data_IF_875224684258
#
_entry.id   IF_875224684258
#
_cell.length_a   1.000
_cell.length_b   1.000
_cell.length_c   1.000
_cell.angle_alpha   90.00
_cell.angle_beta   90.00
_cell.angle_gamma   90.00
#
_symmetry.space_group_name_H-M   'P 1'
#
loop_
_entity.id
_entity.type
_entity.pdbx_description
1 polymer ?
#
# COMPACT_ATOMS: atom_id res chain seq x y z
N UNK A 1 -41.84 -6.11 3.63
CA UNK A 1 -40.51 -6.58 3.75
C UNK A 1 -39.79 -7.24 2.31
N UNK A 2 -40.67 -7.21 1.51
CA UNK A 2 -39.76 -7.17 0.14
C UNK A 2 -39.29 -6.12 -0.76
N UNK A 3 -40.22 -4.71 -0.55
CA UNK A 3 -39.49 -3.78 -0.40
C UNK A 3 -37.88 -3.17 0.16
N UNK A 4 -37.73 -3.92 1.12
CA UNK A 4 -36.77 -3.43 1.92
C UNK A 4 -35.28 -4.32 1.32
N UNK A 5 -35.19 -5.71 1.07
CA UNK A 5 -34.70 -6.89 0.30
C UNK A 5 -34.43 -6.28 -1.14
N UNK A 6 -35.31 -5.36 -2.13
CA UNK A 6 -35.21 -4.66 -3.26
C UNK A 6 -34.59 -3.17 -3.02
N UNK A 7 -34.66 -2.72 -1.87
CA UNK A 7 -33.79 -1.64 -1.73
C UNK A 7 -32.16 -1.52 -1.22
N UNK A 8 -31.97 -2.70 -0.49
CA UNK A 8 -30.38 -3.66 -0.54
C UNK A 8 -29.83 -4.55 -1.26
N UNK A 9 -30.64 -5.02 -2.17
CA UNK A 9 -30.29 -5.32 -3.41
C UNK A 9 -29.58 -3.96 -4.53
N UNK A 10 -30.32 -2.94 -4.42
CA UNK A 10 -30.00 -2.11 -5.41
C UNK A 10 -28.75 -1.34 -4.71
N UNK A 11 -29.07 -0.78 -3.36
CA UNK A 11 -27.68 -0.39 -2.78
C UNK A 11 -26.24 -1.12 -2.90
N UNK A 12 -26.65 -2.64 -2.87
CA UNK A 12 -25.64 -3.39 -3.12
C UNK A 12 -24.78 -3.59 -4.60
N UNK A 13 -25.91 -3.66 -5.25
CA UNK A 13 -25.62 -3.63 -6.57
C UNK A 13 -25.25 -1.98 -7.14
N UNK A 14 -25.40 -1.19 -6.63
CA UNK A 14 -24.71 0.39 -6.90
C UNK A 14 -23.34 0.39 -5.96
N UNK A 15 -23.28 0.01 -5.04
CA UNK A 15 -21.94 -0.36 -4.58
C UNK A 15 -21.39 -1.29 -5.58
N UNK A 16 -21.95 -2.64 -5.69
CA UNK A 16 -20.47 -3.13 -6.35
C UNK A 16 -20.21 -2.55 -8.15
N UNK A 17 -21.48 -1.91 -9.04
CA UNK A 17 -21.34 -1.05 -10.06
C UNK A 17 -20.37 0.25 -9.81
N UNK A 18 -19.98 0.64 -8.34
CA UNK A 18 -19.04 1.53 -8.30
C UNK A 18 -17.36 1.27 -8.08
N UNK A 19 -17.31 -0.04 -8.50
CA UNK A 19 -15.93 -0.94 -8.41
C UNK A 19 -15.80 -1.22 -9.95
N UNK A 20 -14.86 -0.37 -10.50
CA UNK A 20 -14.37 -0.03 -11.70
C UNK A 20 -14.31 -1.36 -12.65
N UNK A 21 -14.40 -2.64 -12.04
CA UNK A 21 -14.40 -3.73 -12.94
C UNK A 21 -15.38 -4.93 -13.38
N UNK A 22 -16.64 -4.17 -12.24
CA UNK A 22 -17.97 -4.62 -12.39
C UNK A 22 -18.89 -4.82 -13.97
N UNK A 23 -18.56 -3.72 -14.49
CA UNK A 23 -19.03 -3.33 -16.06
C UNK A 23 -18.27 -4.52 -16.79
N UNK A 24 -17.22 -5.12 -16.56
CA UNK A 24 -16.24 -5.69 -17.65
C UNK A 24 -16.64 -7.07 -17.67
N UNK A 25 -17.07 -7.82 -16.23
CA UNK A 25 -18.04 -9.06 -16.50
C UNK A 25 -18.97 -9.41 -17.37
N UNK A 26 -19.88 -7.88 -17.66
CA UNK A 26 -20.82 -8.01 -18.45
C UNK A 26 -20.24 -7.49 -19.68
N UNK A 27 -19.51 -7.74 -20.33
CA UNK A 27 -18.82 -6.43 -21.63
C UNK A 27 -18.96 -5.51 -21.74
N UNK A 28 -19.56 -4.61 -20.46
CA UNK A 28 -19.39 -3.34 -20.77
C UNK A 28 -18.67 -1.98 -20.56
N UNK A 29 -18.53 -1.01 -21.16
CA UNK A 29 -17.52 -0.15 -21.07
C UNK A 29 -18.04 0.88 -20.48
N UNK A 30 -16.62 1.43 -19.62
CA UNK A 30 -17.02 2.68 -18.13
C UNK A 30 -18.33 3.45 -18.44
N UNK A 31 -18.74 3.81 -19.50
CA UNK A 31 -19.36 4.64 -20.36
C UNK A 31 -20.79 3.84 -20.13
N UNK A 32 -20.43 3.14 -20.90
CA UNK A 32 -22.38 2.15 -20.85
C UNK A 32 -22.65 2.18 -19.03
N UNK A 33 -21.55 1.37 -18.24
CA UNK A 33 -22.30 1.13 -17.13
C UNK A 33 -22.69 2.43 -16.54
N UNK A 34 -21.78 3.60 -16.59
CA UNK A 34 -22.29 4.65 -15.91
C UNK A 34 -23.84 5.34 -16.37
N UNK A 35 -24.35 4.68 -17.77
CA UNK A 35 -26.04 5.16 -17.99
C UNK A 35 -26.63 4.00 -17.72
N UNK A 36 -25.86 2.88 -17.46
CA UNK A 36 -27.36 1.85 -17.03
C UNK A 36 -27.72 2.10 -15.76
N UNK A 37 -27.06 2.40 -14.79
CA UNK A 37 -27.09 2.54 -13.15
C UNK A 37 -28.43 3.51 -13.37
N UNK A 38 -28.70 4.90 -13.57
CA UNK A 38 -29.50 5.50 -13.46
C UNK A 38 -31.01 5.05 -13.63
N UNK A 39 -31.04 4.37 -15.33
CA UNK A 39 -32.18 3.34 -15.98
C UNK A 39 -32.50 2.26 -14.59
N UNK A 40 -31.75 1.28 -14.17
CA UNK A 40 -32.04 0.78 -13.21
C UNK A 40 -32.80 0.64 -12.04
N UNK A 41 -32.02 1.89 -11.58
CA UNK A 41 -32.91 2.58 -10.37
C UNK A 41 -34.11 2.74 -10.82
N UNK A 42 -34.14 3.96 -11.50
CA UNK A 42 -35.48 4.29 -12.28
C UNK A 42 -36.78 2.67 -12.25
N UNK A 43 -36.26 1.89 -12.95
CA UNK A 43 -36.96 0.56 -13.83
C UNK A 43 -37.38 -0.04 -12.05
N UNK A 44 -36.02 -0.20 -10.82
CA UNK A 44 -37.14 -0.75 -10.00
C UNK A 44 -38.24 0.21 -9.13
N UNK A 45 -37.78 1.29 -8.96
CA UNK A 45 -38.65 2.39 -8.42
C UNK A 45 -40.25 2.37 -9.00
N UNK A 46 -40.12 2.57 -10.22
CA UNK A 46 -41.72 1.79 -11.31
C UNK A 46 -42.28 0.62 -10.78
N UNK A 47 -41.11 -0.36 -10.35
CA UNK A 47 -41.65 -1.70 -10.08
C UNK A 47 -42.27 -1.60 -8.70
N UNK A 48 -41.80 -1.63 -8.26
CA UNK A 48 -42.34 -0.79 -6.68
C UNK A 48 -43.47 0.00 -6.64
N UNK A 49 -43.97 0.68 -7.10
CA UNK A 49 -44.86 1.65 -7.55
C UNK A 49 -45.92 0.48 -8.07
N UNK A 50 -45.75 -0.76 -9.20
CA UNK A 50 -46.78 -1.53 -9.50
C UNK A 50 -47.36 -2.43 -8.50
N UNK A 51 -46.24 -2.88 -7.25
CA UNK A 51 -46.52 -3.54 -6.52
C UNK A 51 -47.79 -3.38 -5.38
N UNK A 52 -48.65 -2.44 -5.34
CA UNK A 52 -49.82 -1.94 -4.46
C UNK A 52 -50.51 -2.59 -3.95
N UNK A 53 -50.55 -2.73 -3.20
CA UNK A 53 -51.68 -2.94 -2.07
C UNK A 53 -51.43 -1.72 -0.97
N UNK A 54 -52.74 -1.40 -0.68
CA UNK A 54 -52.99 -0.15 -0.27
C UNK A 54 -51.62 0.56 1.26
N UNK A 55 -50.78 1.27 0.91
CA UNK A 55 -49.92 1.50 1.65
C UNK A 55 -50.26 2.05 2.62
N UNK A 56 -49.65 1.62 4.06
CA UNK A 56 -50.40 2.97 5.09
C UNK A 56 -49.44 4.08 5.01
N UNK A 57 -49.94 5.15 5.30
CA UNK A 57 -49.15 6.76 5.74
C UNK A 57 -47.75 6.38 6.26
N UNK A 58 -47.72 5.58 7.10
CA UNK A 58 -46.38 5.20 7.93
C UNK A 58 -45.11 4.11 7.55
N UNK A 59 -45.95 3.59 6.45
CA UNK A 59 -44.82 2.83 5.51
C UNK A 59 -44.06 3.72 4.68
N UNK A 60 -44.49 4.32 4.28
CA UNK A 60 -44.15 5.63 2.62
C UNK A 60 -42.97 6.52 3.73
N UNK A 61 -43.24 7.03 4.46
CA UNK A 61 -42.82 7.79 5.71
C UNK A 61 -41.43 7.08 6.12
N UNK A 62 -41.75 5.60 6.58
CA UNK A 62 -40.07 4.88 7.04
C UNK A 62 -39.39 4.34 5.77
N UNK A 63 -40.37 4.35 4.93
CA UNK A 63 -39.60 3.66 3.54
C UNK A 63 -38.72 5.18 3.13
N UNK A 64 -39.39 6.50 2.91
CA UNK A 64 -38.69 7.47 2.94
C UNK A 64 -37.29 7.77 3.83
N UNK A 65 -37.49 7.91 4.66
CA UNK A 65 -36.40 8.04 6.19
C UNK A 65 -34.98 6.93 5.53
N UNK A 66 -35.61 5.99 5.42
CA UNK A 66 -34.46 4.43 4.72
C UNK A 66 -33.16 5.31 3.65
N UNK A 67 -34.48 5.49 3.06
CA UNK A 67 -33.83 6.59 1.48
C UNK A 67 -32.65 7.57 1.81
N UNK A 68 -33.43 8.76 2.61
CA UNK A 68 -32.68 9.47 3.30
C UNK A 68 -31.37 9.11 3.90
N UNK A 69 -31.70 8.51 4.63
CA UNK A 69 -30.37 7.96 5.17
C UNK A 69 -29.13 7.18 4.45
N UNK A 70 -29.45 6.03 3.52
CA UNK A 70 -28.84 5.47 2.33
C UNK A 70 -28.16 6.49 1.58
N UNK A 71 -28.95 7.71 1.45
CA UNK A 71 -28.40 8.94 0.83
C UNK A 71 -27.69 9.84 1.44
N UNK A 72 -27.36 9.51 2.67
CA UNK A 72 -26.49 10.48 3.47
C UNK A 72 -25.38 9.36 3.75
N UNK A 73 -25.61 8.15 4.41
CA UNK A 73 -24.46 7.17 3.78
C UNK A 73 -23.58 7.21 2.79
N UNK A 74 -24.19 7.38 1.84
CA UNK A 74 -23.44 7.86 0.62
C UNK A 74 -23.02 8.97 0.37
N UNK A 75 -23.33 9.91 0.69
CA UNK A 75 -23.08 11.06 0.44
C UNK A 75 -21.82 11.41 1.37
N UNK A 76 -21.64 10.96 2.68
CA UNK A 76 -20.66 10.47 3.45
C UNK A 76 -19.81 9.90 3.18
N UNK A 77 -19.70 8.79 2.66
CA UNK A 77 -18.91 7.56 1.31
C UNK A 77 -18.20 8.45 0.49
N UNK A 78 -19.21 9.15 -0.35
CA UNK A 78 -18.37 9.94 -1.37
C UNK A 78 -17.63 11.14 -1.15
N UNK A 79 -18.30 12.17 -0.29
CA UNK A 79 -16.96 12.86 0.45
C UNK A 79 -15.47 12.58 0.63
N UNK A 80 -15.74 11.35 1.57
CA UNK A 80 -14.67 10.55 2.32
C UNK A 80 -14.00 9.49 1.14
N UNK A 81 -14.60 9.40 -0.27
CA UNK A 81 -13.73 8.73 -1.35
C UNK A 81 -12.01 7.92 -1.61
N UNK A 82 -11.27 9.97 -1.26
CA UNK A 82 -10.19 9.80 -1.50
C UNK A 82 -9.57 8.71 0.09
N UNK A 83 -9.94 9.00 1.35
CA UNK A 83 -9.51 8.56 2.39
C UNK A 83 -9.64 7.43 2.38
N UNK A 84 -11.06 6.49 2.09
CA UNK A 84 -11.34 5.36 2.13
C UNK A 84 -10.49 4.47 0.90
N UNK A 85 -9.94 5.44 -0.03
CA UNK A 85 -8.82 4.55 -0.98
C UNK A 85 -7.54 4.54 -0.26
N UNK A 86 -7.48 5.48 0.49
CA UNK A 86 -5.87 4.84 1.52
C UNK A 86 -6.00 4.48 2.55
N UNK A 87 -7.36 4.43 3.15
CA UNK A 87 -7.10 3.35 4.15
C UNK A 87 -7.35 1.80 3.02
N UNK A 88 -8.13 1.66 2.11
CA UNK A 88 -8.10 0.63 1.31
C UNK A 88 -6.63 0.06 0.61
N UNK A 89 -5.64 1.16 0.81
CA UNK A 89 -4.42 0.83 0.20
C UNK A 89 -3.55 0.45 1.56
N UNK A 90 -4.01 1.12 2.82
CA UNK A 90 -3.33 0.22 3.98
C UNK A 90 -3.53 -1.12 4.63
N UNK A 91 -4.90 -1.46 4.19
CA UNK A 91 -5.47 -2.63 4.76
C UNK A 91 -4.58 -3.62 3.13
N UNK A 92 -4.52 -3.11 2.17
CA UNK A 92 -4.44 -4.07 1.39
C UNK A 92 -2.68 -4.54 1.42
N UNK A 93 -2.20 -3.42 2.18
CA UNK A 93 -0.43 -3.12 2.38
C UNK A 93 -0.03 -3.48 3.63
N UNK A 94 -1.41 -4.16 4.74
CA UNK A 94 -1.40 -5.11 5.71
C UNK A 94 -1.13 -6.67 5.54
N UNK A 95 -1.79 -6.95 4.28
CA UNK A 95 -1.63 -8.32 3.52
C UNK A 95 -0.45 -8.71 3.12
N UNK A 96 0.15 -7.43 2.54
CA UNK A 96 1.84 -7.66 2.13
C UNK A 96 2.41 -6.89 2.97
N UNK A 97 2.79 -7.45 4.18
CA UNK A 97 3.73 -6.17 5.10
C UNK A 97 5.27 -6.27 4.50
N UNK A 98 5.42 -4.81 4.21
CA UNK A 98 6.78 -4.09 3.62
C UNK A 98 6.70 -3.64 1.76
N UNK A 99 5.52 -3.46 1.45
CA UNK A 99 5.89 -3.00 0.25
C UNK A 99 5.59 -1.43 0.33
N UNK A 100 6.61 -0.89 -0.71
CA UNK A 100 7.04 0.59 -0.80
C UNK A 100 5.92 1.40 -1.86
N UNK A 101 5.40 1.84 -1.31
CA UNK A 101 4.47 2.73 -2.15
C UNK A 101 4.39 3.95 -2.44
N UNK A 102 4.80 4.15 -3.64
CA UNK A 102 5.48 5.72 -4.58
C UNK A 102 3.95 6.14 -4.16
N UNK A 103 4.05 7.30 -4.11
CA UNK A 103 3.09 8.29 -4.16
C UNK A 103 2.37 8.79 -5.71
N UNK A 104 1.56 8.37 -6.27
CA UNK A 104 1.98 8.97 -7.68
C UNK A 104 1.64 10.53 -7.97
N UNK A 105 1.29 11.44 -6.90
CA UNK A 105 1.54 12.78 -7.27
C UNK A 105 2.54 13.70 -6.83
N UNK A 106 3.50 12.52 -5.68
CA UNK A 106 4.62 13.79 -5.16
C UNK A 106 6.02 12.43 -5.43
N UNK A 107 5.62 11.13 -6.03
CA UNK A 107 6.99 10.85 -5.92
C UNK A 107 7.78 10.28 -4.72
N UNK A 108 7.09 10.48 -4.09
CA UNK A 108 7.70 10.22 -2.76
C UNK A 108 7.20 8.58 -2.21
N UNK A 109 8.24 8.00 -1.66
CA UNK A 109 7.76 6.81 -0.89
C UNK A 109 7.60 6.78 0.05
N UNK A 110 6.33 5.90 0.40
CA UNK A 110 5.55 5.81 1.80
C UNK A 110 5.95 3.86 2.21
N UNK A 111 6.23 3.78 3.11
CA UNK A 111 6.61 2.42 3.77
C UNK A 111 5.25 2.31 5.06
N UNK A 112 4.66 1.08 5.05
CA UNK A 112 3.90 1.42 6.17
C UNK A 112 4.73 -0.07 7.68
N UNK A 113 4.49 0.54 8.61
CA UNK A 113 5.40 -0.28 9.73
C UNK A 113 4.97 -1.56 9.13
N UNK A 114 5.88 -2.79 9.56
CA UNK A 114 5.65 -4.21 9.51
C UNK A 114 5.26 -4.62 11.35
N UNK A 115 4.62 -5.68 11.03
CA UNK A 115 3.81 -6.25 11.97
C UNK A 115 5.07 -6.74 13.36
N UNK A 116 6.65 -6.39 13.48
CA UNK A 116 7.56 -6.21 13.98
C UNK A 116 7.96 -5.43 14.37
N UNK A 117 6.99 -4.02 13.95
CA UNK A 117 7.96 -2.81 14.63
C UNK A 117 8.64 -2.21 13.60
N UNK A 118 9.72 -2.57 13.11
CA UNK A 118 10.13 -2.48 12.04
C UNK A 118 10.02 -1.77 11.10
N UNK A 119 9.88 -0.68 10.00
CA UNK A 119 9.87 -0.42 8.78
C UNK A 119 10.80 -1.70 7.74
N UNK A 120 9.62 -2.70 7.15
CA UNK A 120 10.99 -3.11 6.16
C UNK A 120 10.57 -2.24 4.81
N UNK A 121 11.48 -2.45 3.94
CA UNK A 121 11.34 -1.94 2.74
C UNK A 121 11.87 -2.57 1.26
N UNK A 122 10.73 -3.23 0.62
CA UNK A 122 11.64 -4.19 -0.58
C UNK A 122 12.49 -2.87 -1.66
N UNK A 123 13.91 -3.51 -1.20
CA UNK A 123 14.46 -2.27 -2.43
C UNK A 123 14.91 -3.68 -3.40
N UNK A 124 15.88 -2.48 -4.22
CA UNK A 124 16.81 -3.28 -5.86
C UNK A 124 18.16 -2.69 -5.74
N UNK A 125 19.40 -3.72 -5.71
CA UNK A 125 20.07 -3.52 -5.51
C UNK A 125 20.85 -4.44 -6.95
N UNK A 126 21.96 -3.30 -7.74
CA UNK A 126 22.06 -4.60 -9.18
C UNK A 126 21.09 -4.95 -9.76
N UNK A 127 19.70 -4.33 -9.81
CA UNK A 127 18.20 -5.23 -10.56
C UNK A 127 18.19 -6.51 -9.83
N UNK A 128 18.73 -7.09 -8.52
CA UNK A 128 18.21 -7.90 -7.83
C UNK A 128 17.56 -7.27 -6.28
N UNK A 129 15.94 -8.22 -6.56
CA UNK A 129 15.35 -7.48 -5.16
C UNK A 129 15.93 -7.97 -3.80
N UNK A 130 16.21 -7.43 -2.82
CA UNK A 130 16.44 -6.71 -1.77
C UNK A 130 15.81 -6.70 -0.84
N UNK A 131 15.67 -7.24 0.63
CA UNK A 131 14.25 -6.90 1.68
C UNK A 131 15.48 -5.95 2.73
N UNK A 132 15.14 -4.69 2.89
CA UNK A 132 16.01 -4.63 3.87
C UNK A 132 14.86 -3.51 4.84
N UNK A 133 15.41 -3.38 6.44
CA UNK A 133 15.21 -2.70 7.88
C UNK A 133 15.69 -1.52 7.22
N UNK A 134 15.10 0.27 7.21
CA UNK A 134 14.99 1.12 7.82
C UNK A 134 16.12 1.60 8.84
N UNK A 135 16.89 1.77 8.93
CA UNK A 135 18.04 1.34 10.26
C UNK A 135 18.73 2.85 10.46
N UNK A 136 18.51 4.58 11.36
CA UNK A 136 19.03 4.90 11.64
C UNK A 136 20.17 4.81 12.38
N UNK A 137 20.22 3.51 13.11
CA UNK A 137 21.26 3.63 14.09
C UNK A 137 22.41 3.02 13.05
N UNK A 138 22.49 2.21 11.83
CA UNK A 138 23.36 1.93 10.87
C UNK A 138 23.93 3.38 10.34
N UNK A 139 25.54 3.45 10.27
CA UNK A 139 26.12 4.31 9.66
C UNK A 139 26.09 4.42 8.18
N UNK A 140 25.92 3.40 7.54
CA UNK A 140 26.28 2.71 6.35
C UNK A 140 24.88 1.66 5.81
N UNK A 141 24.82 1.64 5.32
CA UNK A 141 23.95 0.47 4.21
C UNK A 141 24.89 -0.89 4.85
N UNK A 142 24.25 -2.12 5.67
CA UNK A 142 24.97 -3.05 5.51
C UNK A 142 24.16 -4.33 4.93
N UNK A 143 24.95 -5.11 4.08
CA UNK A 143 23.96 -6.32 3.47
C UNK A 143 24.34 -6.99 4.27
N UNK A 144 23.66 -8.41 4.44
CA UNK A 144 23.98 -9.63 4.65
C UNK A 144 24.92 -10.45 3.50
N UNK A 145 25.76 -11.37 3.60
CA UNK A 145 26.69 -11.90 3.01
C UNK A 145 25.44 -12.32 1.41
N UNK A 146 24.25 -13.33 2.39
CA UNK A 146 23.61 -13.88 0.96
C UNK A 146 23.10 -12.47 0.08
N UNK A 147 22.57 -11.51 0.53
CA UNK A 147 22.09 -10.72 0.14
C UNK A 147 23.19 -10.24 -0.97
N UNK A 148 24.18 -10.05 -0.78
CA UNK A 148 25.26 -9.32 -1.84
C UNK A 148 25.17 -10.36 -2.78
N UNK A 149 25.66 -11.38 -2.20
CA UNK A 149 25.51 -12.28 -2.98
C UNK A 149 24.24 -12.99 -4.19
N UNK A 150 23.34 -12.67 -3.97
CA UNK A 150 21.91 -12.15 -4.94
C UNK A 150 21.83 -10.65 -5.38
N UNK A 151 22.25 -10.09 -4.85
CA UNK A 151 22.79 -8.60 -5.88
C UNK A 151 24.00 -9.22 -6.25
N UNK A 152 24.68 -10.02 -6.62
CA UNK A 152 25.61 -10.24 -7.72
C UNK A 152 27.63 -9.73 -7.84
N UNK A 153 27.41 -9.20 -6.13
CA UNK A 153 28.37 -8.91 -5.74
C UNK A 153 29.25 -9.91 -5.48
N UNK A 154 30.91 -10.02 -5.64
CA UNK A 154 31.85 -11.04 -5.67
C UNK A 154 32.49 -11.07 -4.14
N UNK A 155 31.62 -11.88 -3.51
CA UNK A 155 31.64 -11.93 -1.96
C UNK A 155 32.95 -13.18 -1.68
N UNK A 156 33.14 -13.75 -2.39
CA UNK A 156 34.51 -14.44 -2.37
C UNK A 156 36.10 -13.58 -2.45
N UNK A 157 35.63 -12.78 -2.79
CA UNK A 157 37.23 -12.26 -2.97
C UNK A 157 37.07 -10.92 -1.21
N UNK A 158 36.12 -11.17 -0.90
CA UNK A 158 36.11 -9.52 0.07
C UNK A 158 36.76 -9.81 1.64
N UNK A 159 37.85 -8.70 1.85
CA UNK A 159 38.34 -8.63 3.32
C UNK A 159 37.84 -8.11 4.12
N UNK A 160 37.12 -9.08 5.17
CA UNK A 160 36.33 -8.66 5.89
C UNK A 160 37.31 -7.83 7.60
N UNK A 161 37.86 -7.15 7.37
CA UNK A 161 38.80 -5.57 8.15
C UNK A 161 37.98 -4.96 8.62
N UNK A 162 37.03 -4.30 8.30
CA UNK A 162 36.54 -3.11 9.19
C UNK A 162 35.48 -3.98 10.56
N UNK A 163 36.07 -3.41 11.76
CA UNK A 163 35.26 -3.78 13.02
C UNK A 163 34.35 -2.85 13.02
N UNK A 164 33.05 -4.14 12.79
CA UNK A 164 31.28 -3.67 13.28
C UNK A 164 31.29 -3.96 14.73
N UNK A 165 30.08 -2.83 14.95
CA UNK A 165 29.36 -3.09 16.32
C UNK A 165 27.43 -3.70 15.87
N UNK A 166 27.45 -4.53 16.40
CA UNK A 166 26.04 -5.12 15.66
C UNK A 166 25.42 -5.25 16.79
N UNK A 167 24.06 -5.48 17.05
CA UNK A 167 23.27 -5.54 18.45
C UNK A 167 23.36 -7.18 18.63
N UNK A 168 23.68 -8.04 17.95
CA UNK A 168 24.52 -9.35 17.84
C UNK A 168 26.15 -9.26 18.62
N UNK A 169 26.69 -8.02 19.04
CA UNK A 169 27.78 -8.35 19.44
C UNK A 169 29.08 -7.56 18.68
N UNK A 170 30.65 -7.52 18.50
CA UNK A 170 31.34 -7.02 17.93
C UNK A 170 32.00 -8.46 16.73
N UNK A 171 31.33 -7.19 14.99
CA UNK A 171 31.83 -8.55 13.98
C UNK A 171 33.05 -7.58 13.21
N UNK A 172 32.97 -8.47 12.21
CA UNK A 172 34.09 -8.01 11.05
C UNK A 172 32.66 -7.62 9.43
N UNK A 173 33.32 -6.73 8.84
CA UNK A 173 32.44 -6.13 7.60
C UNK A 173 33.97 -5.78 6.66
N UNK A 174 33.44 -6.14 5.00
CA UNK A 174 33.92 -5.98 4.24
C UNK A 174 33.60 -4.85 3.59
N UNK A 175 34.24 -3.34 3.24
CA UNK A 175 33.69 -2.33 2.72
C UNK A 175 33.27 -2.20 1.46
N UNK A 176 32.27 -2.45 0.76
CA UNK A 176 31.99 -2.62 -0.84
C UNK A 176 31.35 -1.13 -1.46
N UNK A 177 31.47 -0.97 -2.95
CA UNK A 177 30.06 -0.22 -3.41
C UNK A 177 28.87 -0.86 -3.99
N UNK A 178 27.82 -0.66 -3.89
CA UNK A 178 26.80 -0.52 -4.72
C UNK A 178 26.71 0.32 -5.73
N UNK A 179 26.76 -0.36 -7.64
CA UNK A 179 26.46 0.23 -8.58
C UNK A 179 25.06 0.87 -8.63
N UNK A 180 23.88 0.55 -8.40
CA UNK A 180 23.09 1.05 -7.91
C UNK A 180 21.63 0.42 -7.00
N UNK A 181 21.47 1.33 -6.19
CA UNK A 181 20.12 0.75 -5.23
C UNK A 181 19.24 1.83 -5.38
N UNK A 182 18.31 1.01 -5.53
CA UNK A 182 16.37 1.63 -5.89
C UNK A 182 15.61 1.20 -4.41
N UNK A 183 14.94 2.28 -4.03
CA UNK A 183 13.83 2.37 -3.48
C UNK A 183 12.72 3.05 -3.52
N UNK A 184 11.75 2.13 -4.51
CA UNK A 184 10.82 2.34 -4.93
C UNK A 184 11.19 3.55 -6.56
N UNK A 185 10.63 5.05 -6.67
CA UNK A 185 11.25 5.55 -7.91
C UNK A 185 12.60 6.34 -7.24
N UNK A 186 13.42 6.06 -6.22
CA UNK A 186 14.36 6.94 -5.87
C UNK A 186 15.62 5.64 -5.88
N UNK A 187 16.49 6.61 -7.01
CA UNK A 187 17.66 5.62 -7.15
C UNK A 187 18.90 6.70 -7.33
N UNK A 188 19.77 5.58 -6.60
CA UNK A 188 21.34 6.23 -6.14
C UNK A 188 22.37 5.14 -6.46
N UNK A 189 23.54 5.79 -7.32
CA UNK A 189 24.58 5.29 -7.81
C UNK A 189 25.83 5.36 -6.87
N UNK A 190 26.50 4.48 -6.96
CA UNK A 190 27.98 3.97 -6.03
C UNK A 190 27.65 4.62 -4.72
N UNK A 191 27.06 4.12 -3.90
CA UNK A 191 26.57 4.24 -2.43
C UNK A 191 27.76 3.45 -1.64
N UNK A 192 28.32 3.60 -0.86
CA UNK A 192 29.07 3.31 0.00
C UNK A 192 28.31 2.33 1.40
N UNK A 193 28.95 0.89 1.28
CA UNK A 193 27.72 0.25 2.13
C UNK A 193 29.14 -0.96 2.71
N UNK A 194 28.34 -2.01 3.38
CA UNK A 194 28.94 -2.99 4.32
C UNK A 194 28.55 -4.37 4.07
N UNK A 195 29.32 -5.20 3.68
CA UNK A 195 29.07 -6.44 3.91
C UNK A 195 29.40 -7.41 5.59
N UNK A 196 28.90 -7.40 6.12
CA UNK A 196 28.92 -8.54 7.09
C UNK A 196 29.23 -10.25 6.80
N UNK A 197 30.08 -10.29 7.93
CA UNK A 197 30.11 -12.13 8.23
C UNK A 197 29.07 -12.95 8.36
N UNK A 198 28.86 -14.17 7.56
CA UNK A 198 27.94 -15.09 7.50
C UNK A 198 27.32 -15.05 9.08
N UNK A 199 25.81 -15.16 9.21
CA UNK A 199 25.03 -15.09 10.37
C UNK A 199 25.48 -13.64 11.56
N UNK A 200 26.31 -12.79 10.93
CA UNK A 200 25.74 -11.71 11.96
C UNK A 200 24.59 -10.95 11.43
N UNK A 201 23.83 -10.98 10.77
CA UNK A 201 22.95 -10.26 10.28
C UNK A 201 22.19 -10.91 9.55
N UNK A 202 20.36 -11.10 9.60
CA UNK A 202 19.83 -11.67 9.64
C UNK A 202 18.97 -10.96 8.18
N UNK A 203 18.99 -9.66 8.14
CA UNK A 203 18.37 -9.03 7.04
C UNK A 203 18.89 -7.75 7.05
N UNK A 204 19.31 -7.61 5.82
CA UNK A 204 20.21 -6.16 5.19
C UNK A 204 19.43 -4.95 5.63
N UNK A 205 20.35 -3.79 6.23
CA UNK A 205 19.88 -2.27 6.83
C UNK A 205 20.43 -0.92 5.98
N UNK A 206 19.60 -0.53 5.69
CA UNK A 206 18.95 0.61 5.02
C UNK A 206 19.53 1.77 5.98
N UNK A 207 20.80 2.14 6.01
CA UNK A 207 21.36 3.34 7.18
C UNK A 207 21.83 4.64 6.24
N UNK A 208 22.59 5.53 7.22
CA UNK A 208 22.74 6.59 7.07
C UNK A 208 23.44 6.64 5.29
N UNK A 209 24.32 6.43 5.04
CA UNK A 209 25.08 6.42 3.63
C UNK A 209 23.70 6.52 2.13
N UNK A 210 22.63 5.92 2.44
CA UNK A 210 21.55 6.31 1.66
C UNK A 210 20.53 7.22 2.10
N UNK A 211 20.65 7.15 3.61
CA UNK A 211 19.60 7.76 4.01
C UNK A 211 19.95 9.96 4.34
N UNK A 212 21.28 9.48 4.43
CA UNK A 212 21.79 10.92 3.87
C UNK A 212 21.71 11.85 2.82
N UNK A 213 21.41 11.14 1.49
CA UNK A 213 21.50 11.41 0.37
C UNK A 213 20.23 11.86 0.05
N UNK A 214 18.79 11.67 0.78
CA UNK A 214 17.40 12.17 0.55
C UNK A 214 17.27 13.73 1.08
N UNK A 215 16.52 14.39 0.32
CA UNK A 215 15.86 15.63 0.91
C UNK A 215 15.18 16.33 2.26
N UNK A 216 14.89 15.00 2.50
CA UNK A 216 13.73 14.40 3.93
C UNK A 216 13.85 12.99 4.15
N UNK A 217 13.68 12.65 5.39
CA UNK A 217 12.59 11.66 5.73
C UNK A 217 11.89 11.71 6.79
N UNK A 218 10.65 11.40 7.01
CA UNK A 218 9.48 11.28 7.96
C UNK A 218 9.61 9.94 8.49
N UNK A 219 9.33 10.27 10.49
CA UNK A 219 9.26 8.67 10.70
C UNK A 219 7.94 9.39 11.67
N UNK A 220 7.07 8.18 11.79
CA UNK A 220 5.51 8.65 12.04
C UNK A 220 5.22 6.88 13.07
N UNK A 221 4.28 6.72 13.88
CA UNK A 221 4.28 5.96 14.37
C UNK A 221 4.00 4.05 13.74
N UNK A 222 3.27 4.68 12.54
CA UNK A 222 2.77 3.46 11.82
C UNK A 222 3.10 3.75 10.15
N UNK A 223 3.90 5.08 9.95
CA UNK A 223 4.45 5.15 8.65
C UNK A 223 5.81 6.10 8.39
N UNK A 224 6.28 5.44 7.68
CA UNK A 224 7.71 6.01 6.76
C UNK A 224 7.66 6.68 5.57
N UNK A 225 7.74 7.88 5.67
CA UNK A 225 8.02 8.79 4.07
C UNK A 225 9.50 8.97 3.42
N UNK A 226 9.91 8.53 2.71
CA UNK A 226 10.98 9.08 2.18
C UNK A 226 10.83 10.22 0.72
N UNK A 227 11.77 11.09 0.96
CA UNK A 227 11.45 12.13 -0.14
C UNK A 227 12.75 12.48 -1.07
N UNK A 228 12.82 12.65 -2.32
CA UNK A 228 13.89 12.80 -3.17
C UNK A 228 14.68 14.48 -3.19
#
# INVERSE_FOLDING_TARGET
MLFVAFAILIVVGIAIAISADFGALFGLTQGETARAIPLVVIGTLLASALVGRRHRLGEIISALAIWVAIGAVLLVGYTYRGELQSVGQRVMGSLQPGAAIVDPQTGNVHVARSFGGSFRIDTRINGAEVPMIFDTGASAVVLSLRDAEAAGIDTRSLSFTVPVQTANGTGAAAPVRIDQLEVGNIVRSNIRAFIVQDNALDTSLLGMTFLETLSRYTVSQDSLELHD
#
